data_IF_997977492454
#
_entry.id   IF_997977492454
#
_cell.length_a   1.000
_cell.length_b   1.000
_cell.length_c   1.000
_cell.angle_alpha   90.00
_cell.angle_beta   90.00
_cell.angle_gamma   90.00
#
_symmetry.space_group_name_H-M   'P 1'
#
loop_
_entity.id
_entity.type
_entity.pdbx_description
1 polymer ?
#
# COMPACT_ATOMS: atom_id res chain seq x y z
N UNK A 1 -40.10 9.84 -13.70
CA UNK A 1 -39.22 10.78 -13.89
C UNK A 1 -38.30 10.42 -12.55
N UNK A 2 -37.59 8.99 -12.44
CA UNK A 2 -36.18 9.15 -11.68
C UNK A 2 -35.42 9.97 -11.79
N UNK A 3 -35.24 10.60 -10.67
CA UNK A 3 -33.38 11.58 -10.44
C UNK A 3 -32.22 10.51 -10.50
N UNK A 4 -31.70 10.39 -11.57
CA UNK A 4 -30.17 9.48 -10.49
C UNK A 4 -29.36 10.76 -9.86
N UNK A 5 -29.21 10.35 -8.57
CA UNK A 5 -28.21 11.88 -8.20
C UNK A 5 -26.90 10.47 -8.12
N UNK A 6 -26.29 11.13 -8.43
CA UNK A 6 -24.77 10.30 -7.71
C UNK A 6 -24.88 10.94 -6.23
N UNK A 7 -24.77 10.05 -5.42
CA UNK A 7 -25.12 10.30 -3.57
C UNK A 7 -23.87 9.48 -3.46
N UNK A 8 -22.44 10.81 -3.42
CA UNK A 8 -21.61 10.65 -2.55
C UNK A 8 -21.96 11.16 -1.14
N UNK A 9 -22.58 9.85 -0.53
CA UNK A 9 -22.47 9.40 0.87
C UNK A 9 -21.48 9.50 1.90
N UNK A 10 -20.55 11.26 2.16
CA UNK A 10 -19.65 11.17 3.14
C UNK A 10 -20.58 11.02 4.48
N UNK A 11 -21.16 10.30 4.53
CA UNK A 11 -21.56 9.86 6.32
C UNK A 11 -20.13 10.24 7.39
N UNK A 12 -20.67 10.89 8.22
CA UNK A 12 -19.34 11.77 8.90
C UNK A 12 -18.55 11.73 9.18
N UNK A 13 -16.65 12.05 8.62
CA UNK A 13 -15.80 11.99 9.86
C UNK A 13 -16.17 13.18 10.85
N UNK A 14 -16.96 13.24 11.48
CA UNK A 14 -16.84 13.70 13.34
C UNK A 14 -16.25 13.23 13.88
N UNK A 15 -15.34 12.72 14.04
CA UNK A 15 -14.49 12.58 15.14
C UNK A 15 -13.73 13.63 15.81
N UNK A 16 -14.12 13.59 17.10
CA UNK A 16 -13.71 14.86 17.85
C UNK A 16 -12.17 14.09 17.85
N UNK A 17 -10.88 14.90 17.22
CA UNK A 17 -9.73 15.01 18.01
C UNK A 17 -9.23 16.91 17.92
N UNK A 18 -8.81 16.56 19.27
CA UNK A 18 -8.75 18.10 19.77
C UNK A 18 -7.39 17.89 19.38
N UNK A 19 -6.52 18.03 18.58
CA UNK A 19 -5.40 18.65 18.68
C UNK A 19 -4.81 19.94 18.67
N UNK A 20 -4.63 20.09 19.67
CA UNK A 20 -3.84 21.23 20.13
C UNK A 20 -3.01 21.71 19.22
N UNK A 21 -3.31 22.92 18.39
CA UNK A 21 -2.18 23.85 17.15
C UNK A 21 -1.30 24.88 18.19
N UNK A 22 0.20 24.87 18.83
CA UNK A 22 1.07 25.84 18.82
C UNK A 22 0.72 26.83 17.86
N UNK A 23 0.56 27.77 18.64
CA UNK A 23 0.65 29.47 18.15
C UNK A 23 2.57 29.39 18.41
N UNK A 24 2.80 29.52 17.23
CA UNK A 24 4.01 30.81 16.98
C UNK A 24 4.63 30.96 15.86
N UNK A 25 4.02 32.31 15.30
CA UNK A 25 5.03 32.64 14.44
C UNK A 25 6.16 33.43 14.82
N UNK A 26 7.53 33.21 14.46
CA UNK A 26 8.38 33.78 14.65
C UNK A 26 9.42 33.66 12.93
N UNK A 27 9.01 34.83 12.61
CA UNK A 27 9.64 35.53 11.34
C UNK A 27 11.13 35.86 11.87
N UNK A 28 12.12 35.23 10.63
CA UNK A 28 13.45 35.68 10.67
C UNK A 28 13.90 35.23 9.34
N UNK A 29 14.25 36.60 8.27
CA UNK A 29 15.16 36.62 7.71
C UNK A 29 16.50 36.99 7.79
N UNK A 30 17.19 36.01 7.30
CA UNK A 30 18.65 36.41 7.52
C UNK A 30 19.41 35.50 6.40
N UNK A 31 19.73 35.73 4.90
CA UNK A 31 21.13 36.11 4.63
C UNK A 31 22.04 34.01 3.91
N UNK A 32 22.32 34.60 2.91
CA UNK A 32 23.09 34.14 2.02
C UNK A 32 24.20 33.82 2.92
N UNK A 33 24.70 32.14 2.83
CA UNK A 33 26.21 32.12 3.27
C UNK A 33 26.55 30.72 2.58
N UNK A 34 27.47 30.58 1.76
CA UNK A 34 27.67 29.57 0.70
C UNK A 34 28.42 28.47 1.45
N UNK A 35 27.68 27.14 1.23
CA UNK A 35 28.48 26.06 1.12
C UNK A 35 28.99 25.02 0.29
N UNK A 36 29.96 25.24 0.64
CA UNK A 36 31.34 24.53 -0.19
C UNK A 36 30.99 23.16 -0.21
N UNK A 37 30.60 22.53 -1.02
CA UNK A 37 30.28 20.88 -1.28
C UNK A 37 31.47 19.65 -1.27
N UNK A 38 31.76 19.67 0.05
CA UNK A 38 33.02 18.23 0.26
C UNK A 38 32.03 16.98 -0.25
N UNK A 39 32.81 16.58 -0.77
CA UNK A 39 33.31 15.19 -2.04
C UNK A 39 32.77 13.95 -0.70
N UNK A 40 32.14 12.47 -1.45
CA UNK A 40 31.04 11.60 -0.61
C UNK A 40 32.86 10.96 0.20
N UNK A 41 34.17 11.04 -0.51
CA UNK A 41 35.32 10.26 0.05
C UNK A 41 35.99 11.17 1.49
N UNK A 42 35.32 12.22 1.87
CA UNK A 42 36.37 13.07 2.81
C UNK A 42 34.88 13.14 4.19
N UNK A 43 33.85 12.39 3.38
CA UNK A 43 32.57 12.73 4.43
C UNK A 43 32.86 10.88 5.34
N UNK A 44 33.71 9.72 4.30
CA UNK A 44 33.67 8.92 4.82
C UNK A 44 35.15 8.89 5.79
N UNK A 45 36.35 9.16 5.27
CA UNK A 45 36.89 9.36 6.14
C UNK A 45 36.81 10.19 7.58
N UNK A 46 35.76 11.45 7.54
CA UNK A 46 35.74 12.19 9.13
C UNK A 46 34.99 10.94 9.49
N UNK A 47 34.21 9.78 9.17
CA UNK A 47 33.17 9.22 9.88
C UNK A 47 34.29 7.94 10.53
N UNK A 48 35.02 7.08 9.39
CA UNK A 48 36.68 6.32 10.03
C UNK A 48 37.26 6.95 11.35
N UNK A 49 37.46 8.40 11.08
CA UNK A 49 38.35 8.76 12.06
C UNK A 49 37.62 8.69 13.65
N UNK A 50 36.14 8.90 13.47
CA UNK A 50 35.33 8.95 14.41
C UNK A 50 35.51 7.82 14.74
N UNK A 51 35.42 6.53 14.40
CA UNK A 51 35.15 5.26 14.80
C UNK A 51 36.95 4.74 15.71
N UNK A 52 37.63 5.37 14.73
CA UNK A 52 38.61 4.92 15.61
C UNK A 52 39.49 5.05 17.14
N UNK A 53 38.59 6.48 17.33
CA UNK A 53 38.74 6.85 18.64
C UNK A 53 38.40 6.23 19.09
N UNK A 54 37.22 5.71 19.21
CA UNK A 54 36.33 4.61 20.30
C UNK A 54 36.77 3.61 20.84
N UNK A 55 38.09 2.81 20.33
CA UNK A 55 38.73 1.86 20.19
C UNK A 55 40.24 2.43 20.97
N UNK A 56 40.33 3.34 21.71
CA UNK A 56 41.55 3.84 22.18
C UNK A 56 40.85 4.46 23.72
N UNK A 57 40.63 3.64 24.55
CA UNK A 57 40.41 4.14 26.24
C UNK A 57 41.26 2.84 27.11
N UNK A 58 42.09 2.74 27.39
CA UNK A 58 42.92 1.00 28.17
C UNK A 58 42.13 1.19 29.54
N UNK A 59 41.16 0.20 29.81
CA UNK A 59 41.68 -0.21 31.41
C UNK A 59 41.24 -1.47 30.98
N UNK A 60 42.20 -2.49 31.61
CA UNK A 60 42.94 -3.74 31.60
C UNK A 60 41.92 -4.70 32.51
N UNK A 61 41.52 -5.65 32.09
CA UNK A 61 41.73 -7.04 32.72
C UNK A 61 40.62 -7.24 33.71
N UNK A 62 39.17 -8.01 33.35
CA UNK A 62 38.91 -9.19 33.80
C UNK A 62 37.87 -10.06 32.72
N UNK A 63 37.85 -11.27 32.97
CA UNK A 63 37.05 -12.06 32.55
C UNK A 63 37.15 -12.80 31.65
N UNK A 64 38.37 -13.56 31.24
CA UNK A 64 38.79 -14.96 30.80
C UNK A 64 39.14 -15.53 32.03
N UNK A 65 38.46 -16.21 32.66
CA UNK A 65 38.30 -17.38 33.12
C UNK A 65 37.17 -17.74 34.25
N UNK A 66 36.27 -18.37 33.54
CA UNK A 66 34.77 -19.23 34.58
C UNK A 66 34.42 -20.02 33.38
N UNK A 67 35.68 -21.25 33.31
CA UNK A 67 35.13 -22.38 32.70
C UNK A 67 35.49 -23.42 34.53
N UNK A 68 34.21 -24.36 34.37
CA UNK A 68 33.99 -25.27 34.85
C UNK A 68 32.83 -24.95 36.11
N UNK A 69 32.15 -26.24 36.23
CA UNK A 69 31.01 -26.94 37.26
C UNK A 69 29.69 -26.40 36.97
N UNK A 70 29.09 -26.58 36.68
CA UNK A 70 27.40 -26.83 36.84
C UNK A 70 27.68 -28.33 37.38
N UNK A 71 27.32 -28.86 38.72
CA UNK A 71 26.70 -30.06 39.22
C UNK A 71 25.06 -29.98 39.22
N UNK A 72 24.89 -31.12 38.97
CA UNK A 72 23.21 -31.99 38.83
C UNK A 72 22.81 -32.02 40.18
N UNK A 73 21.67 -31.36 39.82
CA UNK A 73 20.53 -31.60 40.90
C UNK A 73 19.22 -31.38 40.46
N UNK A 74 18.31 -32.68 39.83
CA UNK A 74 17.27 -32.74 39.32
C UNK A 74 16.54 -33.66 40.67
N UNK A 75 15.54 -33.43 41.63
CA UNK A 75 14.83 -34.03 42.40
C UNK A 75 13.84 -35.62 41.96
N UNK A 76 13.97 -36.12 42.17
CA UNK A 76 13.82 -37.44 42.12
C UNK A 76 11.62 -37.53 42.11
N UNK A 77 11.39 -37.66 41.54
CA UNK A 77 9.86 -38.34 41.60
C UNK A 77 9.63 -39.75 41.00
N UNK A 78 9.30 -40.90 41.84
CA UNK A 78 9.13 -41.92 41.47
C UNK A 78 7.55 -42.10 40.97
N UNK A 79 7.31 -42.76 39.96
CA UNK A 79 6.19 -43.71 39.38
C UNK A 79 5.99 -45.22 39.17
N UNK A 80 5.87 -45.75 39.51
CA UNK A 80 5.91 -47.50 40.17
C UNK A 80 4.99 -48.12 38.70
N UNK A 81 5.71 -49.18 37.84
CA UNK A 81 4.78 -49.59 36.74
C UNK A 81 5.49 -51.40 36.90
N UNK A 82 5.02 -52.36 37.24
CA UNK A 82 5.69 -53.58 37.18
C UNK A 82 6.57 -54.58 36.31
N UNK A 83 7.30 -55.42 37.15
CA UNK A 83 8.06 -56.33 35.68
C UNK A 83 7.09 -57.12 34.81
N UNK A 84 7.17 -57.23 33.63
CA UNK A 84 6.58 -57.84 32.40
C UNK A 84 7.40 -59.11 32.46
N UNK A 85 7.33 -60.11 31.88
CA UNK A 85 7.80 -61.46 31.60
C UNK A 85 8.41 -61.37 30.53
N UNK A 86 9.93 -62.07 30.31
CA UNK A 86 10.47 -61.69 28.89
C UNK A 86 9.90 -63.14 28.00
N UNK A 87 9.30 -62.45 26.81
CA UNK A 87 8.82 -63.85 25.86
C UNK A 87 9.48 -64.38 25.25
N UNK A 88 9.48 -65.54 24.96
CA UNK A 88 10.28 -66.73 24.60
C UNK A 88 11.01 -66.05 22.84
N UNK A 89 12.27 -66.85 22.62
CA UNK A 89 12.16 -66.31 21.15
C UNK A 89 11.78 -67.40 20.33
N UNK A 90 10.77 -67.46 20.00
CA UNK A 90 10.36 -68.24 18.62
C UNK A 90 10.82 -67.94 17.36
N UNK A 91 11.54 -69.04 16.81
CA UNK A 91 12.49 -69.07 15.35
C UNK A 91 11.74 -69.00 14.30
N UNK A 92 11.41 -67.79 13.70
CA UNK A 92 10.89 -67.35 12.72
C UNK A 92 11.54 -68.15 11.14
N UNK A 93 11.70 -69.50 10.28
CA UNK A 93 12.28 -69.82 9.97
C UNK A 93 11.99 -68.53 8.46
N UNK A 94 13.31 -68.04 7.80
CA UNK A 94 13.46 -67.50 6.74
C UNK A 94 12.73 -68.09 5.31
N UNK A 95 12.01 -67.87 4.95
CA UNK A 95 11.67 -68.04 3.31
C UNK A 95 11.72 -66.90 2.58
N UNK A 96 13.27 -67.80 1.97
CA UNK A 96 13.14 -66.39 0.63
C UNK A 96 13.44 -65.24 0.47
N UNK A 97 13.75 -64.26 0.81
CA UNK A 97 13.81 -62.86 0.47
C UNK A 97 14.43 -62.29 -0.51
N UNK A 98 14.53 -63.28 -1.57
CA UNK A 98 14.81 -62.55 -3.19
C UNK A 98 13.36 -62.40 -4.06
N UNK A 99 12.71 -63.34 -3.67
CA UNK A 99 11.60 -62.73 -4.66
C UNK A 99 10.68 -61.38 -4.57
N UNK A 100 10.72 -61.13 -2.85
CA UNK A 100 9.94 -59.77 -2.80
C UNK A 100 10.71 -58.97 -3.18
N UNK A 101 11.74 -58.25 -3.66
CA UNK A 101 12.42 -56.93 -3.70
C UNK A 101 12.14 -56.67 -5.02
N UNK A 102 11.84 -57.34 -5.93
CA UNK A 102 11.40 -57.03 -7.51
C UNK A 102 9.75 -56.26 -7.93
N UNK A 103 9.09 -56.73 -6.91
CA UNK A 103 7.56 -56.66 -7.44
C UNK A 103 7.36 -54.96 -5.98
N UNK A 104 7.76 -54.54 -5.22
CA UNK A 104 7.59 -53.26 -4.57
C UNK A 104 8.27 -51.95 -4.96
N UNK A 105 9.54 -52.18 -6.34
CA UNK A 105 10.15 -51.60 -6.89
C UNK A 105 8.78 -50.44 -8.02
N UNK A 106 8.06 -50.84 -8.48
CA UNK A 106 7.39 -50.54 -10.02
C UNK A 106 5.99 -50.57 -9.39
N UNK A 107 5.08 -50.42 -8.28
CA UNK A 107 3.83 -49.95 -7.73
C UNK A 107 3.93 -48.35 -7.38
N UNK A 108 3.71 -47.48 -8.50
CA UNK A 108 3.91 -46.07 -8.33
C UNK A 108 2.43 -46.00 -7.50
N UNK A 109 2.70 -45.40 -6.19
CA UNK A 109 1.96 -45.14 -4.71
C UNK A 109 0.51 -44.61 -5.41
N UNK A 110 -0.69 -45.44 -5.32
CA UNK A 110 -1.77 -45.21 -5.24
C UNK A 110 -2.08 -43.54 -5.44
N UNK A 111 -2.76 -42.87 -6.11
CA UNK A 111 -2.94 -41.65 -6.96
C UNK A 111 -3.56 -40.96 -4.99
N UNK A 112 -4.21 -41.59 -4.42
CA UNK A 112 -4.68 -40.84 -3.24
C UNK A 112 -3.87 -40.82 -2.28
N UNK A 113 -2.66 -41.48 -1.94
CA UNK A 113 -1.68 -41.39 -1.43
C UNK A 113 -1.20 -40.61 -1.34
N UNK A 114 -0.64 -40.06 -3.15
CA UNK A 114 0.66 -39.12 -3.09
C UNK A 114 -0.44 -37.54 -3.05
N UNK A 115 -1.73 -37.40 -2.68
CA UNK A 115 -2.48 -36.70 -2.54
C UNK A 115 -2.19 -36.58 -1.20
N UNK A 116 -2.55 -37.09 -0.12
CA UNK A 116 -2.98 -37.01 1.42
C UNK A 116 -1.46 -37.03 1.59
N UNK A 117 -0.25 -37.05 1.02
CA UNK A 117 1.66 -36.94 1.06
C UNK A 117 1.94 -35.43 0.89
N UNK A 118 1.04 -34.92 -0.21
CA UNK A 118 0.93 -33.29 -0.55
C UNK A 118 0.47 -32.71 0.62
N UNK A 119 -0.55 -33.22 0.48
CA UNK A 119 -1.55 -32.58 2.00
C UNK A 119 -0.58 -32.20 3.04
N UNK A 120 0.28 -33.34 3.92
CA UNK A 120 0.71 -33.30 4.46
C UNK A 120 2.02 -32.68 4.49
N UNK A 121 2.40 -32.45 3.44
CA UNK A 121 3.85 -31.98 2.84
C UNK A 121 3.36 -30.06 2.39
N UNK A 122 2.05 -29.75 2.72
CA UNK A 122 1.79 -28.32 2.56
C UNK A 122 2.18 -27.74 4.29
N UNK A 123 2.03 -28.41 4.77
CA UNK A 123 2.22 -27.84 6.63
C UNK A 123 3.43 -27.82 6.68
N UNK A 124 4.38 -28.51 5.83
CA UNK A 124 5.97 -28.56 6.32
C UNK A 124 6.80 -26.80 6.00
N UNK A 125 8.14 -27.11 7.15
CA UNK A 125 8.48 -25.43 6.18
C UNK A 125 9.15 -25.63 5.65
N UNK A 126 10.08 -27.20 4.94
CA UNK A 126 10.45 -27.16 3.95
C UNK A 126 9.92 -27.45 2.84
N UNK A 127 9.70 -26.50 2.10
CA UNK A 127 9.36 -26.60 0.64
C UNK A 127 10.14 -26.80 -0.18
N UNK A 128 10.22 -27.59 -1.20
CA UNK A 128 10.83 -27.41 -2.38
C UNK A 128 11.51 -25.97 -2.83
N UNK A 129 10.79 -25.23 -3.01
CA UNK A 129 11.02 -23.66 -3.52
C UNK A 129 12.07 -22.77 -2.19
N UNK A 130 12.04 -23.83 -1.05
CA UNK A 130 12.65 -23.40 0.46
C UNK A 130 13.83 -22.79 0.07
N UNK A 131 14.95 -23.65 -0.68
CA UNK A 131 16.61 -23.77 -1.15
C UNK A 131 16.60 -22.12 -2.27
N UNK A 132 15.57 -21.59 -3.07
CA UNK A 132 15.42 -20.92 -3.46
C UNK A 132 15.75 -18.96 -2.82
N UNK A 133 15.06 -19.30 -1.90
CA UNK A 133 14.55 -17.98 -0.47
C UNK A 133 16.11 -17.52 -0.20
N UNK A 134 16.63 -16.13 -0.61
CA UNK A 134 17.68 -15.47 -0.53
C UNK A 134 18.05 -15.59 1.03
N UNK A 135 16.91 -15.27 1.47
CA UNK A 135 16.62 -15.08 3.72
C UNK A 135 15.57 -16.04 3.93
N UNK A 136 15.82 -16.92 5.52
CA UNK A 136 14.72 -17.54 5.46
C UNK A 136 13.99 -16.52 6.64
N UNK A 137 12.79 -16.94 6.55
CA UNK A 137 11.92 -16.00 7.06
C UNK A 137 11.86 -16.28 8.47
N UNK A 138 11.96 -15.40 9.34
CA UNK A 138 11.60 -15.46 11.15
C UNK A 138 11.15 -16.07 11.66
N UNK A 139 10.89 -16.95 12.58
CA UNK A 139 10.05 -18.29 13.18
C UNK A 139 8.62 -17.14 13.68
N UNK A 140 9.09 -16.06 14.33
CA UNK A 140 8.59 -15.38 15.32
C UNK A 140 8.58 -13.62 14.47
N UNK A 141 7.21 -13.22 13.97
CA UNK A 141 7.30 -12.14 13.99
C UNK A 141 6.98 -10.94 15.26
N UNK A 142 7.86 -9.88 14.97
CA UNK A 142 7.49 -8.57 16.04
C UNK A 142 6.21 -8.29 16.07
N UNK A 143 5.49 -7.90 17.07
CA UNK A 143 4.35 -7.68 17.34
C UNK A 143 3.82 -6.03 16.72
N UNK A 144 5.17 -5.13 16.46
CA UNK A 144 5.13 -3.81 16.00
C UNK A 144 4.91 -4.32 14.47
N UNK A 145 5.71 -5.16 13.71
CA UNK A 145 5.77 -5.68 12.24
C UNK A 145 4.65 -6.23 12.16
N UNK A 146 3.64 -7.06 12.67
CA UNK A 146 2.34 -7.52 12.77
C UNK A 146 1.38 -6.65 12.74
N UNK A 147 1.32 -5.54 13.09
CA UNK A 147 0.46 -4.01 13.77
C UNK A 147 0.36 -3.58 12.62
N UNK A 148 2.03 -3.30 11.45
CA UNK A 148 2.04 -2.87 10.87
C UNK A 148 1.20 -3.32 9.25
N UNK A 149 1.58 -4.65 9.11
CA UNK A 149 0.90 -5.29 8.19
C UNK A 149 -0.02 -5.57 8.13
N UNK A 150 -0.83 -5.81 9.40
CA UNK A 150 -2.34 -5.47 9.67
C UNK A 150 -2.98 -3.93 9.35
N UNK A 151 -2.28 -3.30 9.25
CA UNK A 151 -2.43 -1.45 8.68
C UNK A 151 -2.37 -1.22 7.70
N UNK A 152 -1.45 -1.87 7.05
CA UNK A 152 -1.43 -1.74 6.03
C UNK A 152 -2.51 -2.55 4.98
N UNK A 153 -2.78 -3.84 5.01
CA UNK A 153 -3.49 -4.52 4.56
C UNK A 153 -5.24 -3.51 4.78
N UNK A 154 -5.18 -3.04 5.66
CA UNK A 154 -6.65 -1.88 6.22
C UNK A 154 -6.67 -0.92 5.27
N UNK A 155 -5.35 -0.82 4.99
CA UNK A 155 -5.29 1.01 4.46
C UNK A 155 -5.54 0.05 2.96
N UNK A 156 -5.70 -0.74 2.29
CA UNK A 156 -5.77 -1.48 1.15
C UNK A 156 -7.56 -1.22 0.89
N UNK A 157 -8.02 -0.99 1.77
CA UNK A 157 -10.14 -1.29 1.66
C UNK A 157 -10.13 -0.51 2.60
N UNK A 158 -11.65 0.36 2.16
CA UNK A 158 -12.35 1.60 3.42
C UNK A 158 -13.05 0.65 4.47
N UNK A 159 -12.66 -1.08 4.45
CA UNK A 159 -13.06 -1.94 5.41
C UNK A 159 -14.92 -2.51 5.02
N UNK A 160 -15.16 -3.01 5.79
CA UNK A 160 -15.99 -4.25 6.25
C UNK A 160 -17.57 -3.52 5.98
N UNK A 161 -17.56 -2.54 6.22
CA UNK A 161 -18.32 -1.68 6.67
C UNK A 161 -18.96 -1.10 5.62
N UNK A 162 -17.97 -0.80 4.64
CA UNK A 162 -18.30 -1.11 2.95
C UNK A 162 -17.47 -1.33 2.04
N UNK A 163 -18.39 -2.64 2.27
CA UNK A 163 -18.19 -3.75 1.47
C UNK A 163 -16.72 -4.04 0.28
N UNK A 164 -15.53 -3.75 1.13
CA UNK A 164 -14.28 -3.99 1.27
C UNK A 164 -14.04 -3.29 -0.13
N UNK A 165 -14.31 -1.72 -0.46
CA UNK A 165 -14.39 -0.71 -1.89
C UNK A 165 -12.27 -0.86 -1.40
N UNK A 166 -11.79 -1.23 -3.10
CA UNK A 166 -10.03 -1.24 -2.56
C UNK A 166 -9.89 0.48 -2.50
N UNK A 167 -8.34 0.67 -2.17
CA UNK A 167 -8.13 1.76 -2.97
C UNK A 167 -7.44 1.79 -4.24
N UNK A 168 -8.03 1.94 -5.31
CA UNK A 168 -7.71 2.08 -6.58
C UNK A 168 -6.54 3.15 -6.58
N UNK A 169 -5.47 2.55 -7.41
CA UNK A 169 -4.27 3.28 -7.81
C UNK A 169 -4.65 5.01 -8.70
N UNK A 170 -4.05 5.50 -8.72
CA UNK A 170 -4.40 7.24 -9.71
C UNK A 170 -3.57 7.14 -10.32
N UNK A 171 -4.30 6.83 -11.52
CA UNK A 171 -3.50 6.59 -12.90
C UNK A 171 -3.78 8.46 -13.42
N UNK A 172 -3.33 8.79 -14.42
CA UNK A 172 -3.44 9.95 -15.07
C UNK A 172 -5.09 10.61 -15.76
N UNK A 173 -5.95 9.30 -16.27
CA UNK A 173 -6.96 9.16 -16.49
C UNK A 173 -7.61 9.39 -15.71
N UNK A 174 -7.73 8.62 -14.91
CA UNK A 174 -8.90 8.82 -13.39
C UNK A 174 -8.38 9.71 -12.50
N UNK A 175 -7.60 10.78 -12.41
CA UNK A 175 -7.06 11.39 -11.85
C UNK A 175 -7.77 12.57 -12.82
N UNK A 176 -7.43 13.05 -13.90
CA UNK A 176 -8.61 13.71 -14.61
C UNK A 176 -9.81 13.83 -14.53
N UNK A 177 -10.42 12.51 -14.53
CA UNK A 177 -12.24 12.30 -14.32
C UNK A 177 -12.47 12.67 -13.02
N UNK A 178 -11.75 12.64 -12.25
CA UNK A 178 -11.68 12.94 -10.73
C UNK A 178 -11.80 14.33 -10.02
N UNK A 179 -10.99 14.94 -10.98
CA UNK A 179 -10.66 16.33 -11.20
C UNK A 179 -12.24 17.01 -11.78
N UNK A 180 -12.42 16.44 -13.24
CA UNK A 180 -13.74 16.90 -13.40
C UNK A 180 -14.92 16.83 -12.65
N UNK A 181 -15.03 16.05 -12.05
CA UNK A 181 -15.96 15.76 -10.80
C UNK A 181 -16.17 17.13 -10.14
N UNK A 182 -14.78 16.88 -9.31
CA UNK A 182 -14.76 18.02 -8.49
C UNK A 182 -15.71 19.24 -8.84
N UNK A 183 -15.20 19.85 -10.64
CA UNK A 183 -15.65 20.92 -11.12
C UNK A 183 -17.10 21.04 -12.04
N UNK A 184 -17.82 19.73 -11.52
CA UNK A 184 -18.62 20.05 -12.11
C UNK A 184 -19.92 20.96 -12.25
N UNK A 185 -19.62 21.53 -11.40
CA UNK A 185 -20.33 22.56 -11.45
C UNK A 185 -20.34 23.63 -12.42
N UNK A 186 -19.12 23.75 -12.98
CA UNK A 186 -19.03 24.86 -14.28
C UNK A 186 -18.91 24.29 -15.43
N UNK A 187 -19.47 22.86 -15.48
CA UNK A 187 -18.89 22.14 -16.54
C UNK A 187 -20.53 22.60 -17.60
N UNK A 188 -21.45 22.66 -16.97
CA UNK A 188 -23.01 23.21 -17.50
C UNK A 188 -23.29 24.15 -16.64
N UNK A 189 -23.88 25.66 -17.58
CA UNK A 189 -24.18 26.59 -16.81
C UNK A 189 -25.81 26.54 -16.36
N UNK A 190 -26.25 25.51 -17.32
CA UNK A 190 -27.96 25.37 -16.98
C UNK A 190 -28.21 24.72 -15.50
N UNK A 191 -27.18 23.81 -15.04
CA UNK A 191 -27.20 22.58 -14.21
C UNK A 191 -26.50 23.00 -12.61
N UNK A 192 -26.81 23.70 -11.55
CA UNK A 192 -26.09 24.06 -10.55
C UNK A 192 -25.95 22.81 -9.39
N UNK A 193 -24.50 21.86 -9.32
CA UNK A 193 -24.67 21.05 -8.40
C UNK A 193 -24.77 22.10 -6.67
N UNK A 194 -24.58 20.86 -5.53
CA UNK A 194 -24.45 21.13 -4.66
C UNK A 194 -22.68 21.17 -4.47
N UNK A 195 -22.36 22.55 -3.72
CA UNK A 195 -20.47 22.72 -3.61
C UNK A 195 -20.06 21.20 -2.79
N UNK A 196 -18.72 21.20 -3.66
CA UNK A 196 -18.12 19.89 -2.85
C UNK A 196 -17.51 19.90 -1.47
N UNK A 197 -17.79 19.11 -0.75
CA UNK A 197 -17.19 19.53 0.78
C UNK A 197 -16.04 19.62 1.09
N UNK A 198 -15.12 18.55 -0.11
CA UNK A 198 -13.72 18.23 -0.02
C UNK A 198 -12.51 18.31 -0.85
N UNK A 199 -11.56 19.68 -0.49
CA UNK A 199 -10.71 19.70 -1.92
C UNK A 199 -10.04 18.85 -2.29
N UNK A 200 -10.04 17.29 -1.59
CA UNK A 200 -8.68 17.26 -1.75
C UNK A 200 -9.80 15.47 -2.53
N UNK A 201 -8.90 14.78 -3.34
CA UNK A 201 -9.49 13.71 -4.25
C UNK A 201 -9.64 12.39 -3.44
N UNK A 202 -10.50 11.78 -3.57
CA UNK A 202 -10.83 10.67 -2.60
C UNK A 202 -10.05 9.42 -3.05
N UNK A 203 -9.57 9.03 -1.84
CA UNK A 203 -8.86 7.91 -1.63
C UNK A 203 -8.75 6.36 -2.19
N UNK A 204 -10.46 6.40 -1.80
CA UNK A 204 -10.65 5.01 -1.90
C UNK A 204 -12.33 5.12 -3.40
N UNK A 205 -12.30 4.49 -4.01
CA UNK A 205 -13.16 5.01 -5.00
C UNK A 205 -13.37 3.49 -5.91
N UNK A 206 -14.37 3.43 -6.65
CA UNK A 206 -14.01 2.35 -8.04
C UNK A 206 -14.62 3.18 -8.91
N UNK A 207 -14.43 2.17 -10.44
CA UNK A 207 -14.97 3.47 -11.52
C UNK A 207 -15.66 2.17 -12.34
N UNK A 208 -16.84 2.66 -12.58
CA UNK A 208 -18.14 1.72 -13.09
C UNK A 208 -18.68 2.00 -14.15
N UNK A 209 -19.36 1.52 -14.92
CA UNK A 209 -20.10 1.93 -16.41
C UNK A 209 -21.89 1.70 -15.77
N UNK A 210 -22.06 2.39 -16.15
CA UNK A 210 -23.69 2.12 -16.13
C UNK A 210 -24.59 1.54 -17.24
N UNK A 211 -25.63 0.12 -17.09
CA UNK A 211 -26.09 -0.90 -18.01
C UNK A 211 -27.07 -0.28 -17.94
N UNK A 212 -27.33 -0.08 -19.24
CA UNK A 212 -28.81 0.65 -19.91
C UNK A 212 -29.85 -0.93 -19.48
N UNK A 213 -30.97 -0.24 -18.96
CA UNK A 213 -31.95 -0.75 -18.79
C UNK A 213 -32.99 -1.47 -20.03
N UNK A 214 -33.39 -2.58 -19.71
CA UNK A 214 -33.81 -3.33 -20.73
C UNK A 214 -35.33 -2.18 -21.59
N UNK A 215 -35.90 -2.27 -20.46
CA UNK A 215 -37.81 -0.93 -20.92
C UNK A 215 -37.36 0.05 -21.33
N UNK A 216 -36.25 0.76 -21.75
CA UNK A 216 -36.25 2.29 -22.04
C UNK A 216 -34.70 1.98 -23.54
N UNK A 217 -35.17 1.93 -24.51
CA UNK A 217 -34.68 1.41 -25.39
C UNK A 217 -34.03 3.12 -26.37
N UNK A 218 -34.74 3.82 -26.34
CA UNK A 218 -34.62 5.20 -27.30
C UNK A 218 -33.80 6.05 -26.48
N UNK A 219 -34.20 7.12 -25.51
CA UNK A 219 -33.60 7.87 -24.97
C UNK A 219 -32.70 7.84 -23.88
N UNK A 220 -32.48 7.03 -22.51
CA UNK A 220 -31.56 7.13 -21.82
C UNK A 220 -30.23 6.28 -22.37
N UNK A 221 -30.82 5.58 -23.17
CA UNK A 221 -29.35 4.26 -24.32
C UNK A 221 -28.44 4.87 -24.97
N UNK A 222 -27.51 5.32 -24.84
CA UNK A 222 -26.38 5.60 -25.70
C UNK A 222 -25.77 4.24 -26.95
N UNK A 223 -25.77 4.89 -27.86
CA UNK A 223 -25.00 4.21 -29.20
C UNK A 223 -23.72 3.71 -28.98
N UNK A 224 -23.16 2.77 -29.41
CA UNK A 224 -21.52 2.31 -29.10
C UNK A 224 -20.48 3.28 -29.76
N UNK A 225 -21.15 4.07 -30.55
CA UNK A 225 -19.81 5.51 -31.02
C UNK A 225 -19.91 6.55 -29.64
N UNK A 226 -20.76 6.99 -29.36
CA UNK A 226 -21.13 7.91 -27.86
C UNK A 226 -20.31 7.08 -26.59
N UNK A 227 -20.79 6.17 -26.93
CA UNK A 227 -19.78 5.55 -25.61
C UNK A 227 -18.45 5.53 -25.73
N UNK A 228 -17.61 6.06 -24.49
CA UNK A 228 -16.23 6.47 -24.40
C UNK A 228 -15.80 5.18 -23.37
N UNK A 229 -14.26 5.25 -23.51
CA UNK A 229 -13.84 4.39 -21.91
C UNK A 229 -13.97 5.28 -20.74
N UNK A 230 -13.56 6.86 -20.91
CA UNK A 230 -13.12 7.93 -19.69
C UNK A 230 -14.36 8.87 -19.69
N UNK A 231 -14.70 9.44 -18.43
CA UNK A 231 -15.79 10.74 -18.59
C UNK A 231 -15.01 12.17 -19.31
N UNK A 232 -13.66 12.27 -19.33
CA UNK A 232 -13.37 13.81 -20.20
C UNK A 232 -13.73 13.23 -21.64
N UNK A 233 -13.21 11.57 -22.22
CA UNK A 233 -13.55 11.44 -23.77
C UNK A 233 -14.59 11.76 -24.30
N UNK A 234 -15.93 11.97 -23.18
CA UNK A 234 -17.86 11.81 -23.42
C UNK A 234 -17.67 13.23 -23.90
N UNK A 235 -16.95 13.96 -22.25
CA UNK A 235 -16.94 15.24 -22.88
C UNK A 235 -16.32 16.25 -24.06
N UNK A 236 -15.33 15.48 -24.35
CA UNK A 236 -14.67 15.72 -25.35
C UNK A 236 -15.25 15.38 -27.06
N UNK A 237 -16.11 14.13 -26.73
CA UNK A 237 -17.09 14.28 -27.57
C UNK A 237 -18.16 15.19 -28.15
N UNK A 238 -18.23 15.78 -27.20
CA UNK A 238 -19.68 16.65 -27.12
C UNK A 238 -19.51 18.12 -27.89
N UNK A 239 -19.55 18.02 -29.10
CA UNK A 239 -19.66 19.30 -29.70
C UNK A 239 -20.11 20.48 -29.59
N UNK A 240 -21.11 20.45 -29.02
CA UNK A 240 -21.80 21.89 -27.99
C UNK A 240 -20.76 22.01 -26.66
N UNK A 241 -20.61 20.93 -25.91
CA UNK A 241 -19.56 21.85 -24.71
C UNK A 241 -18.34 22.20 -25.36
N UNK A 242 -17.85 21.83 -26.15
CA UNK A 242 -16.08 22.34 -27.03
C UNK A 242 -16.57 23.76 -27.46
N UNK A 243 -17.76 23.68 -28.09
CA UNK A 243 -18.18 24.99 -28.47
C UNK A 243 -18.09 26.52 -27.36
N UNK A 244 -19.22 25.88 -26.52
CA UNK A 244 -19.01 26.75 -25.02
C UNK A 244 -18.47 26.99 -24.47
N UNK A 245 -17.04 25.90 -24.64
CA UNK A 245 -15.51 26.29 -23.31
C UNK A 245 -14.67 26.80 -24.29
N UNK A 246 -14.73 26.70 -25.76
CA UNK A 246 -14.09 27.46 -26.10
C UNK A 246 -14.32 29.30 -26.15
N UNK A 247 -15.14 29.21 -26.50
CA UNK A 247 -16.36 31.12 -26.50
C UNK A 247 -15.54 31.32 -24.92
N UNK A 248 -16.03 30.47 -23.78
CA UNK A 248 -15.91 31.26 -22.70
C UNK A 248 -14.46 31.60 -21.97
N UNK A 249 -13.88 30.29 -22.75
CA UNK A 249 -12.00 30.54 -22.61
C UNK A 249 -11.39 31.59 -23.08
N UNK A 250 -11.87 32.17 -24.60
CA UNK A 250 -11.70 33.90 -25.05
C UNK A 250 -12.17 34.65 -24.41
N UNK A 251 -13.33 34.69 -23.88
CA UNK A 251 -14.11 35.81 -22.98
C UNK A 251 -12.92 36.19 -21.83
N UNK A 252 -12.30 34.81 -21.18
CA UNK A 252 -11.84 35.07 -19.94
C UNK A 252 -9.81 35.31 -20.28
N UNK A 253 -9.42 35.09 -21.37
CA UNK A 253 -8.88 35.37 -21.74
C UNK A 253 -8.30 36.81 -22.16
N UNK A 254 -9.28 37.13 -22.89
CA UNK A 254 -9.31 38.44 -23.51
C UNK A 254 -9.81 39.56 -21.87
N UNK A 255 -10.62 39.02 -20.99
CA UNK A 255 -10.38 40.17 -19.56
C UNK A 255 -9.17 39.54 -18.77
N UNK A 256 -8.39 39.25 -18.82
CA UNK A 256 -7.18 38.71 -18.30
C UNK A 256 -6.14 39.25 -18.33
N UNK A 257 -6.05 39.81 -20.04
CA UNK A 257 -5.34 40.27 -20.44
C UNK A 257 -5.31 42.00 -20.50
N UNK A 258 -6.69 42.23 -20.49
CA UNK A 258 -6.77 43.45 -20.25
C UNK A 258 -6.98 43.75 -18.75
N UNK A 259 -6.98 42.68 -17.69
CA UNK A 259 -6.96 43.53 -16.55
C UNK A 259 -5.05 43.07 -15.97
N UNK A 260 -4.64 42.62 -16.68
CA UNK A 260 -3.01 42.17 -16.95
C UNK A 260 -2.49 43.47 -17.00
N UNK A 261 -2.98 44.23 -18.32
CA UNK A 261 -2.48 45.14 -18.79
C UNK A 261 -2.50 46.58 -18.07
N UNK A 262 -3.86 46.63 -17.54
CA UNK A 262 -4.01 47.74 -16.23
C UNK A 262 -3.31 47.50 -15.47
N UNK A 263 -2.22 46.43 -14.45
CA UNK A 263 -2.02 46.34 -13.63
C UNK A 263 -0.53 46.42 -13.94
N UNK A 264 -0.40 46.28 -15.30
CA UNK A 264 1.29 46.65 -15.30
C UNK A 264 1.00 48.21 -15.57
N UNK A 265 0.29 48.94 -16.28
CA UNK A 265 0.11 49.91 -16.44
C UNK A 265 0.41 50.84 -15.01
N UNK A 266 -0.75 50.48 -13.99
CA UNK A 266 -0.49 50.87 -12.63
C UNK A 266 1.24 51.30 -12.36
N UNK A 267 1.53 49.74 -12.25
CA UNK A 267 2.90 49.66 -11.97
C UNK A 267 3.96 50.19 -11.99
N UNK A 268 3.72 50.36 -13.68
CA UNK A 268 5.33 51.35 -14.35
C UNK A 268 4.65 53.10 -13.41
N UNK A 269 3.76 53.17 -13.21
CA UNK A 269 2.87 54.99 -12.68
C UNK A 269 3.65 54.77 -11.25
N UNK A 270 3.14 54.17 -10.52
CA UNK A 270 3.99 54.28 -9.54
C UNK A 270 5.39 53.78 -9.33
N UNK A 271 5.85 53.23 -10.01
CA UNK A 271 7.61 53.45 -10.18
C UNK A 271 8.12 54.69 -10.89
N UNK A 272 7.30 55.55 -11.47
CA UNK A 272 7.53 57.14 -11.98
C UNK A 272 7.53 58.02 -10.95
N UNK A 273 6.56 57.45 -10.02
CA UNK A 273 5.96 58.44 -8.96
C UNK A 273 7.49 58.74 -7.53
N UNK A 274 7.86 57.20 -7.43
CA UNK A 274 8.91 57.51 -6.56
C UNK A 274 10.05 57.96 -6.53
N UNK A 275 10.41 58.34 -8.01
CA UNK A 275 11.57 58.97 -8.32
C UNK A 275 11.21 60.62 -8.28
#
# INVERSE_FOLDING_TARGET
MAEFGFFLDTVGDRGNNKASVPKEIKTLNTCLESTESLTPFEKLAKFRDELLNDLKSPDAEEKQSKLIVFRDDQPAVKSTRKPEKKPKKQFIKTRNIADGLKKAAEEKPPRKLALEVQNVLKKAIVTPDFEQLKEIPPYDVSKRKLQQERKQEREKTKGKNWYGLPATEMTEEVKQDLEILQMRSVLDPKHFYKKNDLKVLPKYFQVGKVLDSPLEFYNNRLTNKERKKTLVDELLADAEFQQYNKRKYGEIMEEKQKTHYKSWRNAKKLKRKKK
#
